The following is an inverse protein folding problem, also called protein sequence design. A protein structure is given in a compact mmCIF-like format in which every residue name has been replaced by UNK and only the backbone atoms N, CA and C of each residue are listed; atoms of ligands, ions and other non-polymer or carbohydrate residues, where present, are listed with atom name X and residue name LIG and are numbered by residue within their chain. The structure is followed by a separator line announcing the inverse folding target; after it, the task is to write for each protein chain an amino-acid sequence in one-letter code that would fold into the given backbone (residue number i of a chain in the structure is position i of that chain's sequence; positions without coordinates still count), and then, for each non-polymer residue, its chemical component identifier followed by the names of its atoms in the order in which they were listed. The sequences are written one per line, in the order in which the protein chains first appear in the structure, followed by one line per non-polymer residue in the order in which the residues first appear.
data_IF_152046917324
#
_entry.id   IF_152046917324
#
_cell.length_a   1.000
_cell.length_b   1.000
_cell.length_c   1.000
_cell.angle_alpha   90.00
_cell.angle_beta   90.00
_cell.angle_gamma   90.00
#
_symmetry.space_group_name_H-M   'P 1'
#
loop_
_entity.id
_entity.type
_entity.pdbx_description
1 polymer ?
#
# COMPACT_ATOMS: atom_id res chain seq x y z
N UNK A 1 22.33 -9.83 61.24
CA UNK A 1 23.43 -9.35 60.88
C UNK A 1 24.07 -9.69 59.66
N UNK A 2 23.81 -8.26 58.86
CA UNK A 2 25.01 -7.74 57.78
C UNK A 2 24.62 -9.03 56.60
N UNK A 3 24.63 -9.16 55.43
CA UNK A 3 24.50 -8.24 54.37
C UNK A 3 25.86 -8.18 53.85
N UNK A 4 26.16 -9.15 52.59
CA UNK A 4 26.27 -8.97 51.24
C UNK A 4 26.61 -9.84 50.39
N UNK A 5 25.93 -10.22 49.38
CA UNK A 5 25.71 -10.41 47.96
C UNK A 5 26.88 -11.55 47.51
N UNK A 6 26.31 -12.58 47.60
CA UNK A 6 26.76 -13.65 46.21
C UNK A 6 25.46 -14.07 45.20
N UNK A 7 25.10 -13.02 43.95
CA UNK A 7 24.10 -13.72 43.56
C UNK A 7 24.52 -12.66 41.89
N UNK A 8 26.06 -13.04 41.53
CA UNK A 8 26.37 -12.64 40.16
C UNK A 8 26.75 -13.93 39.54
N UNK A 9 26.02 -15.00 39.27
CA UNK A 9 26.05 -15.35 37.52
C UNK A 9 24.44 -15.20 37.05
N UNK A 10 24.24 -15.31 35.93
CA UNK A 10 23.00 -15.86 34.85
C UNK A 10 22.11 -15.25 35.42
N UNK A 11 21.85 -14.38 34.52
CA UNK A 11 20.64 -13.20 33.97
C UNK A 11 20.59 -12.07 33.55
N UNK A 12 20.57 -11.86 32.30
CA UNK A 12 20.34 -10.01 31.81
C UNK A 12 21.56 -9.70 31.01
N UNK A 13 21.50 -10.23 29.87
CA UNK A 13 21.04 -9.35 28.69
C UNK A 13 21.28 -10.15 27.08
N UNK A 14 20.28 -10.30 26.90
CA UNK A 14 19.65 -10.69 25.35
C UNK A 14 20.08 -9.23 24.74
N UNK A 15 21.38 -8.96 23.40
CA UNK A 15 21.14 -8.15 22.78
C UNK A 15 20.20 -7.62 22.41
N UNK A 16 19.41 -6.78 22.60
CA UNK A 16 18.08 -5.67 21.93
C UNK A 16 18.71 -5.59 20.31
N UNK A 17 17.86 -5.80 19.66
CA UNK A 17 17.98 -5.69 18.07
C UNK A 17 18.25 -4.00 17.84
N UNK A 18 19.17 -3.89 18.27
CA UNK A 18 20.04 -2.65 17.36
C UNK A 18 19.54 -2.80 15.39
N UNK A 19 18.27 -2.32 15.65
CA UNK A 19 17.66 -2.01 13.97
C UNK A 19 17.95 0.10 14.52
N UNK A 20 19.21 -0.55 14.02
CA UNK A 20 20.31 1.02 13.35
C UNK A 20 20.32 0.63 11.77
N UNK A 21 19.49 1.82 11.34
CA UNK A 21 19.41 2.08 9.77
C UNK A 21 20.98 2.15 9.37
N UNK A 22 21.19 1.11 8.14
CA UNK A 22 22.60 1.36 7.86
C UNK A 22 22.68 2.55 6.63
N UNK A 23 22.61 3.62 7.21
CA UNK A 23 23.74 4.95 6.59
C UNK A 23 24.42 5.02 7.33
N UNK A 24 25.86 4.68 5.95
CA UNK A 24 26.98 4.51 6.78
C UNK A 24 27.74 3.72 6.98
N UNK A 25 27.83 2.99 5.90
CA UNK A 25 29.37 1.78 5.81
C UNK A 25 30.38 2.76 4.98
N UNK A 26 31.01 3.25 5.79
CA UNK A 26 32.00 4.28 5.40
C UNK A 26 33.50 3.33 4.74
N UNK A 27 33.56 3.39 3.68
CA UNK A 27 34.83 2.77 3.68
C UNK A 27 35.47 3.54 1.91
N UNK A 28 34.68 3.36 0.71
CA UNK A 28 34.55 3.38 -0.56
C UNK A 28 34.57 5.25 -0.74
N UNK A 29 34.32 6.02 0.17
CA UNK A 29 33.82 7.83 -0.43
C UNK A 29 34.83 8.20 0.30
N UNK A 30 36.19 7.66 0.67
CA UNK A 30 37.70 8.23 0.88
C UNK A 30 38.77 8.22 0.27
N UNK A 31 38.14 8.22 -0.93
CA UNK A 31 39.32 8.26 -2.14
C UNK A 31 38.90 10.09 -3.28
N UNK A 32 37.82 10.41 -2.90
CA UNK A 32 36.91 11.64 -3.99
C UNK A 32 37.18 13.01 -3.62
N UNK A 33 37.07 13.04 -1.67
CA UNK A 33 37.51 14.02 -1.08
C UNK A 33 38.56 14.76 -1.11
N UNK A 34 39.92 14.94 -2.06
CA UNK A 34 41.06 15.35 -2.06
C UNK A 34 40.68 16.13 -3.31
N UNK A 35 40.18 16.60 -3.78
CA UNK A 35 39.52 17.60 -5.33
C UNK A 35 38.84 18.85 -5.55
N UNK A 36 38.34 19.07 -4.58
CA UNK A 36 37.37 20.26 -4.19
C UNK A 36 37.37 21.07 -2.81
N UNK A 37 38.11 22.07 -3.44
CA UNK A 37 37.85 23.17 -2.08
C UNK A 37 36.68 24.02 -1.64
N UNK A 38 35.95 23.87 -0.61
CA UNK A 38 35.56 24.44 0.47
C UNK A 38 34.19 24.90 0.23
N UNK A 39 33.12 24.14 0.49
CA UNK A 39 32.04 24.60 0.90
C UNK A 39 30.89 25.50 0.69
N UNK A 40 29.75 24.70 -0.15
CA UNK A 40 28.28 25.58 0.28
C UNK A 40 27.54 24.34 0.56
N UNK A 41 26.82 24.19 1.81
CA UNK A 41 25.92 22.92 1.74
C UNK A 41 24.57 23.72 0.73
N UNK A 42 24.64 22.24 -0.27
CA UNK A 42 23.73 22.66 -1.59
C UNK A 42 22.41 23.09 -1.18
N UNK A 43 21.71 24.34 -1.30
CA UNK A 43 20.49 24.67 -0.88
C UNK A 43 19.49 23.63 -1.62
N UNK A 44 18.83 22.89 -1.39
CA UNK A 44 18.16 21.78 -1.79
C UNK A 44 16.93 22.09 -2.41
N UNK A 45 16.25 22.63 -3.57
CA UNK A 45 14.93 23.03 -3.77
C UNK A 45 13.97 21.77 -4.36
N UNK A 46 13.48 20.68 -3.22
CA UNK A 46 12.88 19.74 -3.20
C UNK A 46 11.55 20.37 -4.11
N UNK A 47 10.92 21.44 -4.60
CA UNK A 47 10.16 21.64 -5.23
C UNK A 47 10.14 22.13 -6.95
N UNK A 48 11.56 22.07 -7.03
CA UNK A 48 11.62 22.19 -8.36
C UNK A 48 11.11 21.21 -9.16
N UNK A 49 9.78 22.07 -10.05
CA UNK A 49 9.07 20.99 -11.04
C UNK A 49 9.93 20.49 -11.89
N UNK A 50 9.48 19.29 -12.67
CA UNK A 50 10.25 18.28 -13.69
C UNK A 50 9.12 19.30 -14.72
N UNK A 51 9.57 20.00 -15.57
CA UNK A 51 8.64 20.38 -17.00
C UNK A 51 8.55 21.81 -16.52
N UNK A 52 9.01 22.58 -17.99
CA UNK A 52 9.04 22.32 -19.39
C UNK A 52 10.05 23.40 -19.81
N UNK A 53 11.10 23.07 -20.75
CA UNK A 53 12.13 23.89 -21.27
C UNK A 53 13.37 23.92 -20.26
N UNK A 54 14.21 23.16 -20.92
CA UNK A 54 16.18 24.09 -20.48
C UNK A 54 16.19 22.87 -19.39
N UNK A 55 15.59 21.78 -19.03
CA UNK A 55 15.64 20.42 -18.06
C UNK A 55 16.96 20.49 -17.27
N UNK A 56 16.61 20.77 -16.40
CA UNK A 56 18.00 20.48 -14.74
C UNK A 56 17.48 18.74 -15.02
N UNK A 57 17.84 18.20 -15.96
CA UNK A 57 17.64 16.71 -15.85
C UNK A 57 18.21 16.15 -14.35
N UNK A 58 17.95 16.07 -13.43
CA UNK A 58 19.23 15.73 -12.53
C UNK A 58 19.78 14.19 -12.93
N UNK A 59 21.59 14.43 -13.55
CA UNK A 59 22.18 14.20 -14.20
C UNK A 59 22.34 12.50 -13.84
N UNK A 60 21.79 11.71 -14.74
CA UNK A 60 21.62 10.25 -14.69
C UNK A 60 23.19 9.83 -13.45
N UNK A 61 23.19 9.02 -12.41
CA UNK A 61 24.13 8.34 -11.86
C UNK A 61 24.26 9.72 -11.29
N UNK A 62 23.50 10.53 -10.28
CA UNK A 62 24.00 11.63 -9.78
C UNK A 62 23.49 11.53 -7.98
N UNK A 63 24.74 11.17 -7.00
CA UNK A 63 24.14 11.51 -5.91
C UNK A 63 22.87 12.60 -5.29
N UNK A 64 22.40 13.56 -6.20
CA UNK A 64 21.65 14.39 -5.81
C UNK A 64 19.93 14.02 -6.20
N UNK A 65 20.24 12.95 -7.53
CA UNK A 65 19.10 12.02 -7.77
C UNK A 65 18.76 10.79 -6.74
N UNK A 66 20.09 10.55 -6.46
CA UNK A 66 20.03 9.22 -5.46
C UNK A 66 19.23 9.58 -4.48
N UNK A 67 19.06 10.52 -3.96
CA UNK A 67 19.24 11.36 -2.51
C UNK A 67 17.74 11.65 -2.29
N UNK A 68 16.76 12.30 -3.93
CA UNK A 68 15.88 12.87 -3.97
C UNK A 68 15.11 11.87 -4.51
N UNK A 69 15.36 10.39 -4.86
CA UNK A 69 14.27 9.42 -5.09
C UNK A 69 14.39 8.40 -3.64
N UNK A 70 15.18 8.24 -2.85
CA UNK A 70 14.98 7.71 -1.40
C UNK A 70 14.36 8.50 -0.52
N UNK A 71 14.03 9.67 -0.75
CA UNK A 71 13.37 10.22 0.24
C UNK A 71 12.15 10.35 -0.17
N UNK A 72 11.61 10.53 -1.69
CA UNK A 72 10.51 9.88 -1.89
C UNK A 72 9.89 8.69 -1.32
N UNK A 73 10.66 7.93 -1.99
CA UNK A 73 10.27 6.42 -1.17
C UNK A 73 10.37 6.07 0.56
N UNK A 74 10.96 6.91 0.94
CA UNK A 74 10.91 6.88 2.31
C UNK A 74 9.75 7.33 2.88
N UNK A 75 8.88 8.64 2.42
CA UNK A 75 7.81 8.99 2.66
C UNK A 75 6.82 8.15 2.26
N UNK A 76 7.24 7.30 1.01
CA UNK A 76 6.19 6.50 0.22
C UNK A 76 6.16 5.19 1.24
N UNK A 77 7.44 4.43 2.37
CA UNK A 77 7.26 3.45 2.82
C UNK A 77 6.67 3.51 4.36
N UNK A 78 6.71 5.28 4.55
CA UNK A 78 5.80 5.65 5.81
C UNK A 78 4.55 5.19 5.60
N UNK A 79 4.14 5.66 4.78
CA UNK A 79 2.22 5.84 5.01
C UNK A 79 1.99 4.31 4.75
N UNK A 80 2.63 3.33 3.76
CA UNK A 80 2.52 1.93 3.98
C UNK A 80 2.63 1.30 5.73
N UNK A 81 4.08 2.01 5.83
CA UNK A 81 4.06 1.27 7.53
C UNK A 81 3.25 1.67 8.28
N UNK A 82 2.61 2.91 8.09
CA UNK A 82 1.28 3.15 9.31
C UNK A 82 0.56 2.31 8.65
N UNK A 83 0.06 2.23 7.52
CA UNK A 83 -1.02 1.58 6.94
C UNK A 83 -0.97 -0.41 7.51
N UNK A 84 0.09 -1.18 7.35
CA UNK A 84 0.54 -2.03 8.21
C UNK A 84 0.49 -2.08 9.52
N UNK A 85 0.78 -1.29 9.86
CA UNK A 85 0.39 -0.94 11.64
C UNK A 85 -0.55 -0.46 12.13
N UNK A 86 -1.75 -0.26 11.70
CA UNK A 86 -2.87 -0.56 11.37
C UNK A 86 -3.59 -1.58 11.72
N UNK A 87 -3.60 -1.75 10.64
CA UNK A 87 -4.22 -3.18 9.94
C UNK A 87 -3.93 -4.02 10.77
N UNK A 88 -2.64 -4.27 11.53
CA UNK A 88 -2.51 -5.41 12.53
C UNK A 88 -2.38 -5.15 13.78
N UNK A 89 -1.86 -4.05 14.60
CA UNK A 89 -2.01 -3.57 15.70
C UNK A 89 -3.54 -3.19 16.31
N UNK A 90 -4.23 -2.92 15.45
CA UNK A 90 -5.55 -1.68 15.45
C UNK A 90 -6.69 -3.03 14.75
N UNK A 91 -6.56 -3.34 13.78
CA UNK A 91 -7.21 -3.97 13.27
C UNK A 91 -7.10 -5.60 13.49
N UNK A 92 -6.03 -5.89 13.63
CA UNK A 92 -5.59 -7.04 14.51
C UNK A 92 -5.49 -7.34 15.50
N UNK A 93 -5.14 -7.01 16.30
CA UNK A 93 -4.82 -6.52 17.96
C UNK A 93 -5.86 -6.30 19.10
N UNK A 94 -6.08 -5.50 18.56
CA UNK A 94 -7.19 -4.48 19.67
C UNK A 94 -8.69 -4.74 19.16
N UNK A 95 -9.33 -4.75 17.71
CA UNK A 95 -10.32 -5.09 17.28
C UNK A 95 -10.74 -6.27 16.96
N UNK A 96 -9.91 -7.35 16.65
CA UNK A 96 -9.86 -8.79 16.37
C UNK A 96 -10.64 -8.99 14.53
N UNK A 97 -10.66 -7.84 14.46
CA UNK A 97 -11.53 -7.33 13.05
C UNK A 97 -10.81 -8.34 11.45
N UNK A 98 -9.30 -8.18 11.79
CA UNK A 98 -8.53 -8.81 10.84
C UNK A 98 -9.08 -10.16 9.87
N UNK A 99 -9.10 -11.45 11.16
CA UNK A 99 -9.45 -12.55 11.00
C UNK A 99 -10.98 -12.29 10.55
N UNK A 100 -11.73 -11.35 10.43
CA UNK A 100 -13.38 -11.50 10.07
C UNK A 100 -13.50 -10.72 8.62
N UNK A 101 -12.51 -9.43 8.25
CA UNK A 101 -12.87 -9.18 7.40
C UNK A 101 -11.60 -9.31 6.34
N UNK A 102 -12.10 -10.05 5.53
CA UNK A 102 -11.01 -10.68 4.30
C UNK A 102 -10.43 -9.12 3.22
N UNK A 103 -11.22 -8.14 3.08
CA UNK A 103 -10.81 -7.17 2.45
C UNK A 103 -9.75 -6.45 3.11
N UNK A 104 -9.12 -6.87 3.81
CA UNK A 104 -8.53 -6.03 5.20
C UNK A 104 -7.00 -6.93 4.80
N UNK A 105 -7.48 -9.01 5.16
CA UNK A 105 -6.57 -9.23 4.68
C UNK A 105 -5.97 -9.08 3.36
N UNK A 106 -6.43 -8.69 2.08
CA UNK A 106 -6.18 -8.09 0.83
C UNK A 106 -5.11 -6.58 1.34
N UNK A 107 -5.99 -5.83 1.64
CA UNK A 107 -5.09 -4.43 1.68
C UNK A 107 -4.09 -4.93 2.58
N UNK A 108 -3.44 -5.50 3.73
CA UNK A 108 -2.52 -5.98 4.51
C UNK A 108 -1.22 -6.58 3.71
N UNK A 109 -1.60 -7.17 3.11
CA UNK A 109 -0.62 -8.37 1.63
C UNK A 109 -0.25 -6.73 0.85
N UNK A 110 -1.20 -6.39 0.27
CA UNK A 110 -1.09 -5.56 -0.62
C UNK A 110 0.01 -4.24 0.15
N UNK A 111 -0.40 -3.57 0.98
CA UNK A 111 0.82 -2.67 2.02
C UNK A 111 1.73 -2.97 2.53
N UNK A 112 2.02 -4.75 2.55
CA UNK A 112 3.16 -5.67 2.64
C UNK A 112 4.08 -5.27 1.20
N UNK A 113 3.49 -5.73 0.26
CA UNK A 113 4.08 -5.91 -0.64
C UNK A 113 4.73 -4.55 -1.17
N UNK A 114 3.89 -3.15 -0.72
CA UNK A 114 4.59 -2.30 -1.11
C UNK A 114 6.15 -1.74 -0.04
N UNK A 115 5.81 -2.05 0.80
CA UNK A 115 6.69 -1.89 1.87
C UNK A 115 8.15 -2.76 1.38
N UNK A 116 8.09 -3.84 0.58
CA UNK A 116 9.39 -4.51 -0.42
C UNK A 116 9.28 -4.10 -1.20
N UNK A 117 8.95 -2.95 -1.75
CA UNK A 117 8.82 -2.28 -3.20
C UNK A 117 9.89 -1.23 -2.66
N UNK A 118 9.27 -0.49 -1.71
CA UNK A 118 10.06 0.82 -1.23
C UNK A 118 11.65 0.26 -0.87
N UNK A 119 11.91 -1.29 -0.28
CA UNK A 119 12.61 -1.33 0.52
C UNK A 119 13.78 -1.77 -0.51
N UNK A 120 13.19 -2.48 -2.15
CA UNK A 120 13.84 -2.90 -3.06
C UNK A 120 14.63 -1.52 -4.01
N UNK A 121 13.75 -0.36 -3.89
CA UNK A 121 14.17 0.94 -4.74
C UNK A 121 15.08 1.55 -3.87
N UNK A 122 14.87 1.59 -2.16
CA UNK A 122 15.93 2.72 -1.25
C UNK A 122 17.26 1.55 -1.39
N UNK A 123 17.04 0.27 -1.47
CA UNK A 123 18.54 -0.47 -1.87
C UNK A 123 18.95 -0.38 -3.00
N UNK A 124 18.79 -0.47 -4.17
CA UNK A 124 19.15 -0.05 -5.24
C UNK A 124 19.64 1.52 -5.76
N UNK A 125 18.96 2.36 -5.06
CA UNK A 125 20.13 3.93 -4.34
C UNK A 125 21.14 4.11 -4.34
N UNK A 126 20.56 2.78 -3.30
CA UNK A 126 22.14 2.96 -2.18
C UNK A 126 23.24 2.05 -2.34
N UNK A 127 23.08 1.36 -3.39
CA UNK A 127 23.99 0.71 -4.34
C UNK A 127 24.31 1.48 -5.41
N UNK A 128 24.08 2.82 -5.81
CA UNK A 128 24.46 3.38 -6.57
C UNK A 128 24.22 2.50 -8.23
N UNK A 129 23.35 1.92 -8.41
CA UNK A 129 23.26 1.02 -9.14
C UNK A 129 21.78 0.81 -10.18
N UNK A 130 21.68 2.22 -10.78
CA UNK A 130 20.19 2.37 -11.13
C UNK A 130 19.50 1.11 -12.18
N UNK A 131 20.62 0.53 -12.82
CA UNK A 131 20.19 -0.66 -13.45
C UNK A 131 19.82 -2.07 -13.09
N UNK A 132 20.43 -1.97 -12.02
CA UNK A 132 19.98 -3.58 -11.45
C UNK A 132 18.45 -3.92 -11.57
N UNK A 133 18.83 -4.98 -12.32
CA UNK A 133 17.54 -5.46 -12.72
C UNK A 133 17.11 -5.90 -11.87
N UNK A 134 17.48 -7.02 -11.06
CA UNK A 134 17.11 -7.63 -9.77
C UNK A 134 16.25 -6.86 -8.70
N UNK A 135 16.94 -5.36 -8.22
CA UNK A 135 16.46 -4.70 -7.71
C UNK A 135 15.18 -4.25 -8.04
N UNK A 136 15.49 -3.35 -8.98
CA UNK A 136 14.24 -2.85 -9.87
C UNK A 136 12.78 -4.16 -10.30
N UNK A 137 13.85 -5.06 -10.95
CA UNK A 137 12.38 -6.25 -10.97
C UNK A 137 11.65 -6.73 -9.63
N UNK A 138 11.88 -6.55 -8.87
CA UNK A 138 11.80 -6.86 -7.53
C UNK A 138 10.72 -5.79 -7.28
N UNK A 139 11.06 -4.26 -7.29
CA UNK A 139 10.20 -3.28 -6.59
C UNK A 139 8.84 -3.43 -7.69
N UNK A 140 9.50 -3.31 -9.07
CA UNK A 140 8.35 -3.60 -9.91
C UNK A 140 6.64 -4.80 -9.27
N UNK A 141 7.81 -5.80 -9.40
CA UNK A 141 6.65 -6.71 -9.19
C UNK A 141 5.57 -7.42 -7.90
N UNK A 142 6.61 -6.23 -7.06
CA UNK A 142 6.16 -6.34 -5.65
C UNK A 142 4.74 -5.19 -6.26
N UNK A 143 5.37 -3.88 -6.08
CA UNK A 143 4.27 -2.73 -6.33
C UNK A 143 3.14 -2.72 -7.38
N UNK A 144 3.33 -3.78 -8.39
CA UNK A 144 2.25 -3.99 -9.68
C UNK A 144 1.57 -5.30 -8.54
N UNK A 145 1.89 -6.23 -8.10
CA UNK A 145 1.29 -6.76 -7.34
C UNK A 145 0.37 -6.52 -6.11
N UNK A 146 0.76 -5.61 -5.32
CA UNK A 146 0.01 -4.71 -4.20
C UNK A 146 -0.87 -4.27 -4.88
N UNK A 147 -0.64 -3.14 -5.88
CA UNK A 147 -1.85 -2.70 -6.73
C UNK A 147 -2.83 -3.71 -7.05
N UNK A 148 -2.64 -4.65 -7.92
CA UNK A 148 -3.49 -5.84 -7.76
C UNK A 148 -4.60 -6.18 -6.61
N UNK A 149 -3.58 -6.61 -5.76
CA UNK A 149 -4.94 -6.70 -4.68
C UNK A 149 -5.41 -5.44 -4.12
N UNK A 150 -5.34 -3.97 -4.13
CA UNK A 150 -5.89 -3.33 -3.23
C UNK A 150 -7.15 -2.66 -4.74
N UNK A 151 -6.90 -2.76 -5.87
CA UNK A 151 -7.98 -2.71 -6.88
C UNK A 151 -8.82 -3.67 -7.21
N UNK A 152 -8.66 -5.30 -6.79
CA UNK A 152 -9.54 -6.11 -6.60
C UNK A 152 -10.51 -5.97 -5.75
N UNK A 153 -9.61 -5.52 -4.09
CA UNK A 153 -10.13 -5.53 -2.89
C UNK A 153 -11.09 -4.41 -2.94
N UNK A 154 -11.79 -3.33 -3.88
CA UNK A 154 -12.72 -2.54 -3.80
C UNK A 154 -13.59 -3.39 -4.93
N UNK A 155 -12.99 -3.86 -6.03
CA UNK A 155 -14.12 -4.28 -6.95
C UNK A 155 -15.24 -5.19 -5.98
N UNK A 156 -14.95 -5.18 -5.12
CA UNK A 156 -16.27 -6.63 -4.16
C UNK A 156 -17.46 -5.29 -4.48
N UNK A 157 -17.60 -3.85 -4.20
CA UNK A 157 -18.71 -3.55 -4.19
C UNK A 157 -19.51 -3.41 -5.95
N UNK A 158 -19.01 -3.71 -6.37
CA UNK A 158 -19.44 -3.77 -8.22
C UNK A 158 -20.41 -4.83 -8.36
N UNK A 159 -20.34 -5.65 -7.54
CA UNK A 159 -21.20 -7.24 -7.43
C UNK A 159 -22.27 -6.91 -6.33
N UNK A 160 -22.39 -6.11 -5.99
CA UNK A 160 -23.00 -5.86 -4.39
C UNK A 160 -24.77 -7.07 -4.49
N UNK A 161 -25.34 -6.97 -5.78
CA UNK A 161 -26.44 -7.49 -6.04
C UNK A 161 -26.44 -8.38 -6.86
N UNK A 162 -25.00 -9.01 -6.72
CA UNK A 162 -24.91 -10.21 -8.04
C UNK A 162 -24.97 -11.63 -7.00
N UNK A 163 -25.81 -12.65 -7.26
CA UNK A 163 -25.80 -13.86 -6.59
C UNK A 163 -24.53 -14.49 -7.23
N UNK A 164 -24.11 -14.49 -8.53
CA UNK A 164 -22.45 -14.89 -8.27
C UNK A 164 -21.65 -14.29 -7.80
N UNK A 165 -22.14 -13.15 -6.85
CA UNK A 165 -20.57 -12.03 -6.87
C UNK A 165 -19.08 -12.43 -6.64
N UNK A 166 -19.24 -14.15 -6.25
CA UNK A 166 -17.55 -14.38 -5.74
C UNK A 166 -17.21 -14.43 -6.95
N UNK A 167 -18.46 -15.50 -8.09
CA UNK A 167 -17.70 -15.84 -9.34
C UNK A 167 -17.04 -14.34 -10.25
N UNK A 168 -17.33 -13.37 -9.79
CA UNK A 168 -17.87 -12.23 -10.93
C UNK A 168 -16.40 -11.44 -10.43
N UNK A 169 -16.38 -11.20 -9.27
CA UNK A 169 -15.26 -10.60 -8.19
C UNK A 169 -14.00 -11.40 -8.30
N UNK A 170 -13.83 -12.74 -8.35
CA UNK A 170 -12.86 -13.56 -8.98
C UNK A 170 -12.17 -13.23 -10.11
N UNK A 171 -13.07 -13.22 -11.56
CA UNK A 171 -12.74 -12.79 -12.82
C UNK A 171 -12.38 -11.37 -12.71
N UNK A 172 -12.82 -10.68 -11.89
CA UNK A 172 -12.13 -9.12 -11.86
C UNK A 172 -10.96 -9.12 -10.80
N UNK A 173 -10.45 -9.80 -10.16
CA UNK A 173 -9.13 -10.08 -9.68
C UNK A 173 -8.62 -10.54 -10.42
N UNK A 174 -8.51 -11.63 -11.00
CA UNK A 174 -7.85 -12.10 -11.75
C UNK A 174 -7.56 -11.39 -13.05
N UNK A 175 -9.07 -10.37 -13.58
CA UNK A 175 -8.24 -9.71 -14.65
C UNK A 175 -7.24 -8.63 -14.36
N UNK A 176 -7.48 -7.77 -13.00
CA UNK A 176 -6.51 -6.99 -12.58
C UNK A 176 -5.24 -7.52 -12.20
N UNK A 177 -4.92 -8.77 -11.94
CA UNK A 177 -3.53 -9.21 -11.75
C UNK A 177 -3.10 -9.55 -13.05
N UNK A 178 -3.97 -9.82 -14.38
CA UNK A 178 -3.01 -9.79 -15.42
C UNK A 178 -3.06 -8.56 -15.90
N UNK A 179 -3.13 -7.13 -15.70
CA UNK A 179 -3.31 -6.44 -16.44
C UNK A 179 -2.18 -5.73 -15.42
N UNK A 180 -1.88 -6.00 -14.80
CA UNK A 180 -0.70 -5.56 -13.47
C UNK A 180 0.61 -6.22 -13.82
N UNK A 181 0.24 -7.54 -14.35
CA UNK A 181 1.43 -8.64 -14.50
C UNK A 181 2.01 -7.66 -15.97
N UNK A 182 1.07 -7.61 -16.86
CA UNK A 182 1.08 -7.07 -18.20
C UNK A 182 2.36 -5.95 -18.73
N UNK A 183 2.05 -5.10 -17.70
CA UNK A 183 2.57 -3.49 -17.09
C UNK A 183 3.68 -3.74 -16.66
N UNK A 184 3.83 -4.99 -15.90
CA UNK A 184 5.25 -5.02 -15.41
C UNK A 184 6.43 -5.94 -16.04
N UNK A 185 5.64 -6.72 -17.43
CA UNK A 185 6.25 -7.06 -18.57
C UNK A 185 6.62 -6.32 -19.99
N UNK A 186 5.54 -4.94 -19.82
CA UNK A 186 6.33 -3.79 -20.53
C UNK A 186 7.04 -3.05 -19.92
N UNK A 187 7.35 -2.99 -18.51
CA UNK A 187 8.07 -2.02 -17.99
C UNK A 187 9.83 -2.93 -17.66
N UNK A 188 9.73 -4.12 -18.06
CA UNK A 188 10.55 -4.74 -18.09
C UNK A 188 11.18 -5.00 -19.42
N UNK A 189 10.32 -4.67 -20.62
CA UNK A 189 11.16 -4.31 -22.07
C UNK A 189 11.31 -3.25 -22.38
N UNK A 190 10.81 -2.40 -21.66
CA UNK A 190 11.42 -0.93 -21.87
C UNK A 190 12.35 -0.46 -21.00
N UNK A 191 13.10 -1.68 -20.16
CA UNK A 191 13.60 -0.73 -19.33
C UNK A 191 15.44 -0.35 -19.37
N UNK A 192 15.70 0.04 -20.19
CA UNK A 192 16.76 0.47 -20.88
C UNK A 192 16.61 2.26 -20.94
N UNK A 193 15.25 2.75 -21.53
CA UNK A 193 14.91 3.63 -21.41
C UNK A 193 13.77 4.79 -20.58
N UNK A 194 13.88 4.09 -19.48
CA UNK A 194 12.28 5.14 -18.85
C UNK A 194 12.58 4.56 -17.21
N UNK A 195 13.30 5.13 -16.44
CA UNK A 195 13.55 4.73 -14.82
C UNK A 195 12.19 5.33 -14.52
N UNK A 196 11.15 3.75 -13.96
CA UNK A 196 9.88 4.52 -13.43
C UNK A 196 8.83 4.65 -14.01
N UNK A 197 9.07 5.41 -15.52
CA UNK A 197 8.17 6.31 -15.98
C UNK A 197 7.07 5.36 -16.23
N UNK A 198 7.13 4.04 -16.96
CA UNK A 198 5.72 2.82 -16.54
C UNK A 198 4.81 2.83 -15.64
N UNK A 199 5.46 3.25 -14.20
CA UNK A 199 4.31 2.86 -13.33
C UNK A 199 3.71 4.19 -13.26
N UNK A 200 4.06 5.26 -13.30
CA UNK A 200 2.90 6.32 -13.15
C UNK A 200 1.53 6.43 -13.31
N UNK A 201 1.62 5.80 -14.77
CA UNK A 201 0.30 6.19 -15.45
C UNK A 201 -0.89 4.66 -14.35
N UNK A 202 0.09 3.67 -13.74
CA UNK A 202 -1.08 2.65 -12.58
C UNK A 202 -1.59 3.43 -11.31
N UNK A 203 -0.40 4.42 -11.05
CA UNK A 203 -0.91 5.05 -10.04
C UNK A 203 -2.20 5.99 -10.32
N UNK A 204 -2.05 6.64 -11.37
CA UNK A 204 -3.33 7.04 -11.63
C UNK A 204 -4.82 6.12 -12.31
N UNK A 205 -4.54 5.18 -12.92
CA UNK A 205 -5.24 4.51 -13.56
C UNK A 205 -6.11 3.90 -11.66
N UNK A 206 -5.22 3.54 -10.99
CA UNK A 206 -5.69 2.68 -9.69
C UNK A 206 -6.52 3.96 -8.82
N UNK A 207 -6.08 5.54 -8.87
CA UNK A 207 -6.89 6.52 -7.92
C UNK A 207 -8.07 6.64 -8.83
N UNK A 208 -7.92 6.65 -10.37
CA UNK A 208 -9.62 7.11 -11.09
C UNK A 208 -10.20 6.00 -10.70
N UNK A 209 -9.58 4.22 -10.84
CA UNK A 209 -10.55 2.94 -10.60
C UNK A 209 -11.30 3.05 -8.96
N UNK A 210 -10.75 3.23 -8.19
CA UNK A 210 -11.05 3.59 -6.78
C UNK A 210 -11.69 4.79 -6.39
N UNK A 211 -11.67 5.70 -6.89
CA UNK A 211 -12.67 6.98 -6.70
C UNK A 211 -13.99 6.47 -7.55
N UNK A 212 -14.51 5.74 -8.38
CA UNK A 212 -14.90 5.50 -9.33
C UNK A 212 -16.05 4.13 -8.60
N UNK A 213 -15.09 3.62 -7.86
CA UNK A 213 -15.75 2.43 -6.95
C UNK A 213 -16.68 3.10 -5.73
N UNK A 214 -15.50 4.41 -5.00
CA UNK A 214 -16.42 4.58 -4.21
C UNK A 214 -17.33 5.41 -4.54
N UNK A 215 -17.39 6.30 -5.64
CA UNK A 215 -18.53 7.16 -5.94
C UNK A 215 -19.90 6.46 -6.11
N UNK A 216 -19.73 4.82 -6.89
CA UNK A 216 -20.50 3.89 -7.27
C UNK A 216 -21.12 3.19 -6.03
N UNK A 217 -20.30 3.39 -4.51
CA UNK A 217 -20.88 2.87 -3.51
C UNK A 217 -21.81 3.81 -2.73
N UNK A 218 -21.06 5.08 -3.00
CA UNK A 218 -21.54 6.20 -2.33
C UNK A 218 -23.41 6.04 -3.22
N UNK A 219 -23.47 6.20 -4.35
CA UNK A 219 -24.99 5.85 -4.82
C UNK A 219 -25.52 4.78 -4.72
N UNK A 220 -24.83 3.96 -4.20
CA UNK A 220 -25.90 2.71 -4.07
C UNK A 220 -26.19 2.67 -2.46
N UNK A 221 -25.82 3.37 -1.83
CA UNK A 221 -26.11 3.16 0.16
C UNK A 221 -26.81 4.39 -0.51
N UNK A 222 -26.86 5.84 -1.20
CA UNK A 222 -27.80 6.76 -1.21
C UNK A 222 -29.21 6.07 -1.48
N UNK A 223 -29.57 5.04 -2.09
CA UNK A 223 -30.12 4.25 -2.77
C UNK A 223 -30.86 3.02 -1.99
N UNK A 224 -30.41 2.94 -0.88
CA UNK A 224 -30.39 1.61 0.07
C UNK A 224 -30.28 0.73 -0.49
N UNK A 225 -29.50 0.45 -1.68
CA UNK A 225 -29.23 -0.62 -2.14
C UNK A 225 -27.89 -1.79 -1.53
N UNK A 226 -27.02 -0.82 -0.60
CA UNK A 226 -25.89 -1.21 0.49
C UNK A 226 -26.32 -0.52 1.35
N UNK A 227 -26.01 -1.50 2.72
CA UNK A 227 -26.59 -0.53 3.99
C UNK A 227 -24.95 -1.22 4.51
N UNK A 228 -24.68 0.21 5.38
CA UNK A 228 -23.57 0.35 6.15
C UNK A 228 -23.65 -0.47 7.41
N UNK A 229 -22.76 -1.38 7.94
CA UNK A 229 -23.14 -1.81 9.38
C UNK A 229 -23.41 -0.26 10.29
N UNK A 230 -24.76 -0.01 10.94
CA UNK A 230 -24.58 1.17 11.46
C UNK A 230 -23.65 0.92 12.82
N UNK A 231 -23.28 -0.25 13.40
CA UNK A 231 -22.42 0.14 14.98
C UNK A 231 -21.20 0.48 14.38
N UNK A 232 -20.69 0.55 13.03
CA UNK A 232 -19.63 1.16 12.24
C UNK A 232 -19.44 2.25 12.26
N UNK A 233 -20.39 2.85 11.44
CA UNK A 233 -20.48 3.95 10.72
C UNK A 233 -22.03 4.32 10.44
N UNK A 234 -22.90 5.49 11.33
CA UNK A 234 -24.17 6.00 10.17
C UNK A 234 -24.03 5.93 8.65
N UNK A 235 -25.55 6.29 7.90
CA UNK A 235 -25.26 6.13 6.76
C UNK A 235 -24.75 7.56 5.98
N UNK A 236 -24.81 8.56 6.79
CA UNK A 236 -24.01 10.41 7.02
C UNK A 236 -22.77 10.07 6.97
N UNK A 237 -22.28 9.48 7.89
CA UNK A 237 -20.75 9.54 8.22
C UNK A 237 -19.99 8.34 7.22
N UNK A 238 -20.20 7.34 6.39
CA UNK A 238 -20.37 6.65 5.65
C UNK A 238 -20.11 7.55 4.37
N UNK A 239 -20.92 8.07 3.50
CA UNK A 239 -21.17 9.27 2.92
C UNK A 239 -19.82 10.55 2.91
N UNK A 240 -20.12 10.90 4.22
CA UNK A 240 -18.80 11.69 4.08
C UNK A 240 -17.25 11.16 4.26
N UNK A 241 -17.31 10.02 4.37
CA UNK A 241 -16.32 9.14 4.19
C UNK A 241 -15.74 8.98 2.80
N UNK A 242 -16.65 8.32 2.19
CA UNK A 242 -16.62 8.46 0.57
C UNK A 242 -16.09 9.47 0.11
N UNK A 243 -16.85 10.34 0.00
CA UNK A 243 -16.64 11.88 -0.35
C UNK A 243 -15.35 12.06 -0.20
N UNK A 244 -14.25 12.48 0.69
CA UNK A 244 -13.00 12.67 1.64
C UNK A 244 -12.60 11.94 1.17
N UNK A 245 -12.65 10.27 1.30
CA UNK A 245 -11.56 9.91 -0.20
C UNK A 245 -11.50 10.04 -1.54
N UNK A 246 -12.89 10.47 -1.86
CA UNK A 246 -13.18 10.92 -3.43
C UNK A 246 -12.23 11.94 -3.55
N UNK A 247 -11.81 12.83 -2.86
CA UNK A 247 -11.57 14.17 -2.70
C UNK A 247 -9.72 13.90 -2.66
N UNK A 248 -9.30 12.77 -1.67
CA UNK A 248 -8.16 12.74 -1.13
C UNK A 248 -7.59 12.17 -2.85
N UNK A 249 -8.22 11.15 -3.52
CA UNK A 249 -7.60 10.42 -4.70
C UNK A 249 -7.36 11.22 -5.75
N UNK A 250 -8.41 12.69 -5.59
CA UNK A 250 -8.34 13.67 -6.67
C UNK A 250 -6.81 14.40 -6.63
N UNK A 251 -6.51 14.68 -5.27
CA UNK A 251 -5.35 15.54 -5.06
C UNK A 251 -3.95 14.58 -5.13
N UNK A 252 -4.09 13.18 -5.16
CA UNK A 252 -3.11 12.41 -5.31
C UNK A 252 -2.97 12.42 -6.88
N UNK A 253 -4.33 12.25 -7.58
CA UNK A 253 -3.72 12.66 -9.25
C UNK A 253 -3.02 13.47 -9.91
N UNK A 254 -3.78 14.93 -8.69
CA UNK A 254 -3.10 15.99 -9.57
C UNK A 254 -1.54 16.09 -8.87
N UNK A 255 -1.31 15.75 -7.76
CA UNK A 255 -0.02 15.62 -7.23
C UNK A 255 1.06 14.70 -8.21
N UNK A 256 0.37 13.54 -8.63
CA UNK A 256 0.75 12.40 -10.17
C UNK A 256 1.58 13.39 -11.18
N UNK A 257 0.63 14.12 -11.25
CA UNK A 257 0.40 15.28 -12.71
C UNK A 257 1.32 16.30 -12.61
N UNK A 258 1.44 16.81 -11.53
CA UNK A 258 2.09 17.92 -11.33
C UNK A 258 3.91 17.44 -11.68
N UNK A 259 3.88 16.29 -11.37
CA UNK A 259 5.34 15.55 -12.20
C UNK A 259 6.78 15.73 -10.74
N UNK A 260 6.14 17.12 -9.92
CA UNK A 260 7.60 17.26 -8.63
C UNK A 260 7.87 16.21 -8.00
N UNK A 261 9.08 15.46 -8.13
CA UNK A 261 10.18 14.82 -7.34
C UNK A 261 9.60 14.38 -6.26
N UNK A 262 9.47 15.33 -5.08
CA UNK A 262 8.96 14.84 -4.05
C UNK A 262 7.45 14.30 -4.01
N UNK A 263 6.83 14.64 -4.38
CA UNK A 263 5.76 14.05 -4.71
C UNK A 263 4.96 13.04 -5.83
N UNK A 264 6.73 12.24 -6.15
CA UNK A 264 6.22 11.09 -7.23
C UNK A 264 6.22 9.90 -6.41
N UNK A 265 6.67 9.67 -5.40
CA UNK A 265 6.19 8.43 -4.41
C UNK A 265 5.09 8.22 -3.12
N UNK A 266 5.16 9.51 -2.33
CA UNK A 266 4.04 9.40 -1.47
C UNK A 266 2.92 9.36 -1.93
N UNK A 267 2.39 9.98 -2.91
CA UNK A 267 0.57 10.00 -3.41
C UNK A 267 -0.03 8.69 -3.34
N UNK A 268 0.76 7.79 -3.89
CA UNK A 268 0.91 6.15 -4.49
C UNK A 268 0.42 5.68 -2.47
N UNK A 269 1.27 6.01 -1.67
CA UNK A 269 1.17 5.60 -0.22
C UNK A 269 -0.94 6.23 0.10
N UNK A 270 -0.69 7.13 0.10
CA UNK A 270 -1.91 7.91 -0.22
C UNK A 270 -3.29 6.78 -0.77
N UNK A 271 -3.10 6.42 -1.92
CA UNK A 271 -3.97 5.42 -2.78
C UNK A 271 -4.35 4.39 -1.84
N UNK A 272 -3.09 4.30 -1.04
CA UNK A 272 -3.31 2.44 0.24
C UNK A 272 -4.03 3.11 1.25
N UNK A 273 -3.78 3.75 1.89
CA UNK A 273 -4.76 4.49 3.00
C UNK A 273 -6.26 4.95 2.65
N UNK A 274 -6.34 5.50 1.39
CA UNK A 274 -8.20 5.31 0.94
C UNK A 274 -8.76 4.17 0.82
N UNK A 275 -8.14 2.98 0.18
CA UNK A 275 -7.82 1.57 -0.03
C UNK A 275 -8.18 1.05 1.13
N UNK A 276 -7.47 1.03 2.17
CA UNK A 276 -7.45 0.81 3.86
C UNK A 276 -8.76 0.63 4.48
N UNK A 277 -9.15 2.52 4.27
CA UNK A 277 -10.14 2.75 5.23
C UNK A 277 -11.48 2.66 4.61
N UNK A 278 -11.69 2.65 3.41
CA UNK A 278 -13.06 1.73 2.23
C UNK A 278 -13.09 0.60 2.90
N UNK A 279 -11.91 -0.61 2.81
CA UNK A 279 -12.40 -1.77 2.80
C UNK A 279 -12.74 -1.86 3.92
N UNK A 280 -12.45 -1.26 5.27
CA UNK A 280 -12.88 -1.49 6.84
C UNK A 280 -14.38 -1.75 6.68
N UNK A 281 -15.13 -0.65 6.16
CA UNK A 281 -16.34 -0.98 6.06
C UNK A 281 -17.06 -1.25 4.73
N UNK A 282 -16.52 -1.22 3.88
CA UNK A 282 -17.46 -2.27 2.37
C UNK A 282 -16.67 -4.33 2.93
N UNK A 283 -15.93 -4.50 3.85
CA UNK A 283 -16.13 -5.43 4.50
C UNK A 283 -16.84 -6.23 5.31
N UNK A 284 -17.85 -4.55 5.87
CA UNK A 284 -18.94 -5.05 6.86
C UNK A 284 -20.41 -4.68 6.15
N UNK A 285 -20.62 -4.26 5.03
CA UNK A 285 -21.59 -3.97 4.38
C UNK A 285 -22.51 -5.27 3.96
N UNK A 286 -23.59 -4.54 4.44
CA UNK A 286 -25.21 -5.63 4.40
C UNK A 286 -25.75 -5.10 2.72
N UNK A 287 -25.93 -6.42 1.67
CA UNK A 287 -25.92 -5.73 0.08
C UNK A 287 -27.75 -6.36 0.04
N UNK A 288 -28.63 -5.40 -0.19
CA UNK A 288 -30.01 -5.83 0.25
C UNK A 288 -30.44 -6.16 -0.93
N UNK A 289 -29.76 -7.68 -1.27
CA UNK A 289 -31.06 -8.57 -1.87
C UNK A 289 -30.21 -9.71 -2.06
N UNK A 290 -30.35 -10.45 -0.85
CA UNK A 290 -30.05 -11.68 -0.70
C UNK A 290 -29.99 -12.37 0.61
N UNK A 291 -31.16 -13.46 0.93
CA UNK A 291 -31.46 -13.92 2.61
C UNK A 291 -29.73 -14.63 2.85
N UNK A 292 -29.25 -14.34 4.02
CA UNK A 292 -28.11 -14.98 4.91
C UNK A 292 -26.50 -14.23 4.66
N UNK A 293 -26.84 -13.17 5.37
CA UNK A 293 -25.42 -12.88 5.43
C UNK A 293 -24.74 -13.79 6.31
N UNK A 294 -25.17 -14.82 7.18
CA UNK A 294 -24.60 -15.68 7.95
C UNK A 294 -23.74 -16.87 7.28
N UNK A 295 -23.87 -16.90 5.63
CA UNK A 295 -23.51 -18.12 4.69
C UNK A 295 -21.87 -17.52 4.29
N UNK A 296 -21.34 -16.45 4.56
CA UNK A 296 -20.52 -16.61 3.79
C UNK A 296 -19.23 -16.55 5.32
N UNK A 297 -19.47 -16.62 6.38
CA UNK A 297 -19.38 -16.79 7.82
C UNK A 297 -19.35 -18.63 7.27
N UNK A 298 -20.27 -18.90 7.22
CA UNK A 298 -20.42 -20.69 7.30
C UNK A 298 -19.76 -21.38 6.01
N UNK A 299 -19.66 -20.64 4.77
CA UNK A 299 -18.84 -21.33 3.80
C UNK A 299 -17.22 -21.03 3.99
N UNK A 300 -16.51 -20.68 4.90
CA UNK A 300 -15.29 -20.65 5.45
C UNK A 300 -15.31 -21.08 7.32
N UNK A 301 -16.23 -21.95 7.36
CA UNK A 301 -16.38 -22.40 8.88
C UNK A 301 -16.41 -23.95 9.06
N UNK A 302 -17.15 -24.12 7.77
CA UNK A 302 -17.33 -25.42 7.63
C UNK A 302 -16.46 -26.57 6.57
N UNK A 303 -15.04 -26.82 6.82
CA UNK A 303 -14.07 -27.80 6.45
C UNK A 303 -13.37 -28.15 7.93
N UNK A 304 -14.18 -28.92 8.81
CA UNK A 304 -13.48 -29.20 9.99
C UNK A 304 -14.72 -28.94 11.14
N UNK A 305 -15.59 -29.74 10.97
CA UNK A 305 -16.03 -31.00 12.10
C UNK A 305 -17.40 -31.23 11.84
N UNK A 306 -17.16 -32.41 11.94
CA UNK A 306 -18.25 -33.69 11.62
C UNK A 306 -18.88 -33.62 12.80
N UNK A 307 -20.15 -33.61 13.02
CA UNK A 307 -21.62 -34.33 14.06
C UNK A 307 -22.57 -33.18 14.59
N UNK A 308 -23.61 -33.87 14.46
CA UNK A 308 -24.93 -33.93 15.13
C UNK A 308 -25.73 -32.45 14.93
N UNK A 309 -27.21 -33.57 14.41
CA UNK A 309 -28.83 -33.59 14.62
C UNK A 309 -29.49 -32.07 14.74
N UNK A 310 -29.80 -31.41 13.66
CA UNK A 310 -31.09 -30.91 13.47
C UNK A 310 -32.39 -31.43 13.84
N UNK A 311 -32.53 -31.33 15.71
CA UNK A 311 -34.08 -31.84 15.84
C UNK A 311 -34.50 -29.80 15.97
N UNK A 312 -35.34 -29.52 14.75
CA UNK A 312 -36.63 -28.96 15.23
C UNK A 312 -38.02 -29.22 14.54
N UNK A 313 -38.52 -29.00 15.92
CA UNK A 313 -39.89 -29.81 15.66
C UNK A 313 -40.71 -28.08 15.62
N UNK A 314 -41.57 -28.18 14.86
CA UNK A 314 -42.82 -26.85 14.68
C UNK A 314 -42.60 -25.68 14.26
#
# INVERSE_FOLDING_TARGET
LNCTTNWHNSIHKTPFVSVVFPFLSHEKNRKLTSKMGVTEAPYFDIFATAGDVGVLELPLDSDKRAIIFAVAHFGFFMLNFINVSYLVLVEGIALRNLGKNFLHKMCLAGCALQICSCFTSMWRENINDEYNAFWSGGGTFFSNFGFALCSSAVSVVWFHASKNRIKWWTITAIGWLLFHNVNSVISYMQWDEKHFGPFRPMVVIAALYQSIVMIYCFVQVKKGAIVVNPEAASKDQFERICLTMIAANVVAIGLTLLNMPMFKYPQTGWIYCTCVVFCKFAGQMDFAKTTSFGGVLAAFKTEGTTGEKTELLV
#
